data_IF_951547182031
#
_entry.id   IF_951547182031
#
_cell.length_a   1.000
_cell.length_b   1.000
_cell.length_c   1.000
_cell.angle_alpha   90.00
_cell.angle_beta   90.00
_cell.angle_gamma   90.00
#
_symmetry.space_group_name_H-M   'P 1'
#
loop_
_entity.id
_entity.type
_entity.pdbx_description
1 polymer ?
#
# COMPACT_ATOMS: atom_id res chain seq x y z
N UNK A 1 25.82 -5.92 -9.79
CA UNK A 1 24.26 -5.34 -9.63
C UNK A 1 24.87 -5.52 -8.00
N UNK A 2 24.97 -4.53 -7.66
CA UNK A 2 25.24 -4.14 -6.26
C UNK A 2 23.85 -3.96 -5.23
N UNK A 3 23.42 -4.87 -4.66
CA UNK A 3 22.18 -4.79 -3.55
C UNK A 3 21.75 -3.37 -3.18
N UNK A 4 21.46 -2.54 -2.29
CA UNK A 4 21.28 -1.67 -1.96
C UNK A 4 21.86 -1.67 -0.37
N UNK A 5 23.51 -1.14 -0.38
CA UNK A 5 23.75 -1.36 0.82
C UNK A 5 23.36 -0.94 1.91
N UNK A 6 23.34 -1.57 3.02
CA UNK A 6 22.94 -0.81 4.82
C UNK A 6 22.49 0.34 5.12
N UNK A 7 22.26 1.48 4.16
CA UNK A 7 22.33 2.77 4.41
C UNK A 7 21.06 3.52 3.79
N UNK A 8 20.38 2.58 3.00
CA UNK A 8 19.38 3.01 2.31
C UNK A 8 18.49 3.59 3.38
N UNK A 9 18.25 4.93 2.52
CA UNK A 9 16.39 5.57 3.86
C UNK A 9 15.19 4.60 2.97
N UNK A 10 14.12 5.15 4.12
CA UNK A 10 13.31 4.72 4.23
C UNK A 10 11.97 5.18 2.72
N UNK A 11 12.99 6.68 1.95
CA UNK A 11 12.73 6.93 1.02
C UNK A 11 13.09 5.88 -0.33
N UNK A 12 14.25 5.50 -0.10
CA UNK A 12 15.13 5.01 -1.18
C UNK A 12 14.32 3.54 -1.24
N UNK A 13 14.14 2.93 -0.38
CA UNK A 13 13.07 1.77 -0.52
C UNK A 13 11.51 1.60 -0.72
N UNK A 14 11.41 3.02 -0.22
CA UNK A 14 9.81 3.11 -1.24
C UNK A 14 10.04 3.18 -2.52
N UNK A 15 11.17 3.85 -3.32
CA UNK A 15 11.62 4.24 -4.69
C UNK A 15 11.82 2.95 -5.11
N UNK A 16 12.60 2.05 -4.75
CA UNK A 16 12.60 0.92 -5.37
C UNK A 16 11.22 -0.37 -5.33
N UNK A 17 10.67 0.09 -4.51
CA UNK A 17 9.28 -0.99 -4.50
C UNK A 17 8.10 -0.14 -5.73
N UNK A 18 7.71 1.18 -5.49
CA UNK A 18 7.34 1.70 -6.49
C UNK A 18 7.77 1.54 -7.86
N UNK A 19 9.27 1.45 -8.19
CA UNK A 19 9.60 1.33 -9.47
C UNK A 19 9.05 -0.13 -9.83
N UNK A 20 9.75 -1.42 -9.00
CA UNK A 20 9.30 -2.63 -9.16
C UNK A 20 8.08 -3.46 -9.16
N UNK A 21 6.72 -2.25 -8.41
CA UNK A 21 5.56 -2.53 -8.36
C UNK A 21 4.88 -2.08 -9.80
N UNK A 22 5.34 -1.00 -10.26
CA UNK A 22 4.51 -0.65 -11.46
C UNK A 22 4.28 -2.15 -12.67
N UNK A 23 5.58 -2.70 -12.97
CA UNK A 23 5.47 -3.59 -14.07
C UNK A 23 4.31 -5.12 -13.30
N UNK A 24 4.64 -5.45 -11.85
CA UNK A 24 3.63 -6.26 -11.55
C UNK A 24 2.20 -5.67 -11.72
N UNK A 25 1.89 -4.70 -11.36
CA UNK A 25 0.31 -4.17 -11.26
C UNK A 25 -0.14 -3.94 -13.01
N UNK A 26 0.87 -3.76 -13.59
CA UNK A 26 0.36 -4.07 -14.98
C UNK A 26 0.36 -5.36 -15.62
N UNK A 27 1.16 -6.81 -15.04
CA UNK A 27 0.79 -7.55 -15.56
C UNK A 27 0.05 -8.39 -14.59
N UNK A 28 -0.49 -8.16 -13.98
CA UNK A 28 -1.46 -8.51 -12.63
C UNK A 28 -3.08 -7.76 -13.39
N UNK A 29 -2.93 -6.74 -13.95
CA UNK A 29 -4.63 -5.98 -14.18
C UNK A 29 -4.68 -5.21 -12.74
N UNK A 30 -3.75 -5.54 -11.74
CA UNK A 30 -4.16 -4.61 -10.43
C UNK A 30 -3.94 -2.88 -9.94
N UNK A 31 -4.98 -2.57 -9.42
CA UNK A 31 -4.79 -1.15 -9.28
C UNK A 31 -3.79 -0.69 -8.04
N UNK A 32 -3.29 -1.54 -7.51
CA UNK A 32 -2.91 -1.23 -5.79
C UNK A 32 -2.22 -2.73 -5.67
N UNK A 33 -1.33 -2.77 -4.82
CA UNK A 33 -0.45 -3.66 -4.74
C UNK A 33 -0.17 -3.29 -3.14
N UNK A 34 0.03 -4.51 -1.98
CA UNK A 34 0.41 -4.04 -1.15
C UNK A 34 1.20 -5.35 -0.82
N UNK A 35 2.44 -4.97 0.25
CA UNK A 35 3.67 -5.30 1.01
C UNK A 35 3.06 -5.40 2.27
N UNK A 36 2.92 -6.83 2.89
CA UNK A 36 2.81 -6.96 4.70
C UNK A 36 3.67 -8.31 4.96
N UNK A 37 3.55 -7.65 5.90
CA UNK A 37 4.77 -8.80 7.15
C UNK A 37 3.73 -9.20 8.42
N UNK A 38 3.77 -10.25 8.30
CA UNK A 38 3.15 -10.92 9.55
C UNK A 38 3.95 -10.86 10.62
N UNK A 39 3.64 -9.96 11.96
CA UNK A 39 4.76 -10.16 13.19
C UNK A 39 4.18 -10.95 14.55
N UNK A 40 3.29 -11.86 14.72
CA UNK A 40 3.56 -12.40 15.96
C UNK A 40 4.43 -13.70 15.75
N UNK A 41 4.39 -14.32 17.34
CA UNK A 41 5.58 -14.76 17.91
C UNK A 41 6.08 -16.11 16.88
N UNK A 42 6.81 -16.45 16.41
CA UNK A 42 7.04 -17.79 15.09
C UNK A 42 6.59 -17.18 13.73
N UNK A 43 6.20 -16.25 13.13
CA UNK A 43 6.59 -16.08 11.84
C UNK A 43 7.29 -16.07 11.69
N UNK A 44 7.97 -16.59 10.28
CA UNK A 44 8.86 -16.01 9.48
C UNK A 44 9.59 -14.95 9.71
N UNK A 45 9.93 -13.75 10.34
CA UNK A 45 10.37 -12.10 9.89
C UNK A 45 10.71 -11.68 8.79
N UNK A 46 10.76 -12.87 8.06
CA UNK A 46 11.59 -12.41 6.66
C UNK A 46 10.21 -12.56 5.57
N UNK A 47 8.93 -12.95 5.78
CA UNK A 47 8.02 -13.37 4.83
C UNK A 47 7.80 -12.07 4.44
N UNK A 48 7.31 -12.03 3.65
CA UNK A 48 5.96 -10.79 2.57
C UNK A 48 4.94 -11.18 2.02
N UNK A 49 4.12 -11.61 2.24
CA UNK A 49 2.71 -11.59 1.74
C UNK A 49 2.10 -10.08 0.86
N UNK A 50 2.69 -10.17 -0.60
CA UNK A 50 1.58 -10.08 -1.80
C UNK A 50 0.47 -10.11 -2.16
N UNK A 51 -0.50 -8.83 -2.19
CA UNK A 51 -1.63 -8.82 -2.06
C UNK A 51 -1.89 -7.88 -3.27
N UNK A 52 -3.21 -7.90 -3.97
CA UNK A 52 -3.40 -6.46 -4.13
C UNK A 52 -4.82 -6.52 -4.91
N UNK A 53 -5.25 -4.92 -5.13
CA UNK A 53 -6.97 -4.85 -5.19
C UNK A 53 -6.47 -4.61 -6.68
N UNK A 54 -8.03 -4.73 -7.41
CA UNK A 54 -8.11 -4.80 -8.66
C UNK A 54 -9.25 -3.70 -9.50
N UNK A 55 -9.23 -2.58 -8.55
CA UNK A 55 -10.68 -1.88 -8.64
C UNK A 55 -11.98 -2.06 -8.73
N UNK A 56 -12.43 -3.49 -9.19
CA UNK A 56 -13.50 -3.99 -9.31
C UNK A 56 -13.94 -4.52 -7.87
N UNK A 57 -13.06 -5.10 -7.23
CA UNK A 57 -13.65 -6.07 -5.86
C UNK A 57 -14.00 -4.68 -4.68
N UNK A 58 -15.21 -5.29 -4.03
CA UNK A 58 -15.71 -3.76 -3.14
C UNK A 58 -14.76 -3.29 -2.53
N UNK A 59 -14.10 -2.17 -1.73
CA UNK A 59 -13.26 -1.82 -0.24
C UNK A 59 -13.95 -2.45 0.53
N UNK A 60 -14.79 -2.96 0.66
CA UNK A 60 -14.70 -3.65 1.93
C UNK A 60 -13.94 -5.21 2.22
N UNK A 61 -14.00 -5.61 0.79
CA UNK A 61 -13.49 -7.04 0.80
C UNK A 61 -11.97 -7.39 0.62
N UNK A 62 -11.84 -8.11 1.54
CA UNK A 62 -9.74 -8.80 1.81
C UNK A 62 -9.30 -8.69 0.25
N UNK A 63 -8.41 -8.08 0.45
CA UNK A 63 -7.34 -8.01 -0.81
C UNK A 63 -7.14 -9.39 -1.45
N UNK A 64 -6.61 -9.53 -2.94
CA UNK A 64 -6.78 -11.19 -3.35
C UNK A 64 -5.21 -11.62 -3.32
N UNK A 65 -4.54 -12.65 -3.06
CA UNK A 65 -3.02 -13.06 -2.90
C UNK A 65 -2.97 -12.31 -4.27
N UNK A 66 -1.86 -12.26 -4.43
CA UNK A 66 -1.15 -11.88 -5.74
C UNK A 66 -0.83 -13.35 -6.46
N UNK A 67 -1.63 -13.64 -7.28
CA UNK A 67 -1.39 -14.77 -8.21
C UNK A 67 -0.48 -14.52 -9.70
N UNK A 68 0.17 -14.82 -9.59
CA UNK A 68 1.55 -14.74 -10.66
C UNK A 68 1.62 -15.70 -11.58
N UNK A 69 1.11 -15.28 -12.89
CA UNK A 69 1.07 -16.21 -13.76
C UNK A 69 2.16 -16.53 -14.39
N UNK A 70 2.99 -17.78 -13.75
CA UNK A 70 4.05 -18.58 -14.33
C UNK A 70 5.57 -17.87 -13.53
N UNK A 71 5.67 -19.33 -12.86
CA UNK A 71 7.27 -19.33 -12.07
C UNK A 71 7.01 -17.97 -10.96
N UNK A 72 7.71 -18.16 -9.72
CA UNK A 72 7.39 -17.36 -8.45
C UNK A 72 8.72 -16.68 -8.37
N UNK A 73 9.43 -16.58 -9.48
CA UNK A 73 10.69 -15.67 -9.46
C UNK A 73 10.93 -14.49 -10.77
N UNK A 74 10.07 -13.88 -10.78
CA UNK A 74 10.04 -12.70 -11.94
C UNK A 74 11.30 -11.92 -10.85
N UNK A 75 12.64 -11.59 -11.41
CA UNK A 75 13.47 -10.39 -10.86
C UNK A 75 12.73 -9.15 -10.17
N UNK A 76 11.44 -8.73 -10.85
CA UNK A 76 10.58 -7.68 -10.26
C UNK A 76 10.05 -8.01 -8.48
N UNK A 77 9.40 -9.30 -8.47
CA UNK A 77 8.74 -9.75 -6.88
C UNK A 77 9.73 -10.05 -5.84
N UNK A 78 11.35 -10.74 -6.45
CA UNK A 78 12.25 -10.79 -5.39
C UNK A 78 12.77 -9.31 -4.86
N UNK A 79 12.83 -8.18 -5.90
CA UNK A 79 13.29 -7.10 -5.66
C UNK A 79 12.36 -6.64 -4.59
N UNK A 80 10.84 -6.48 -4.93
CA UNK A 80 9.78 -6.20 -3.97
C UNK A 80 9.87 -6.43 -3.14
N UNK A 81 10.18 -8.12 -2.66
CA UNK A 81 10.19 -8.87 -1.38
C UNK A 81 11.12 -7.95 -0.52
N UNK A 82 12.03 -8.41 -0.99
CA UNK A 82 14.04 -7.61 -0.51
C UNK A 82 13.41 -6.51 0.09
N UNK A 83 12.79 -5.61 -0.72
CA UNK A 83 12.87 -3.65 -0.46
C UNK A 83 11.86 -3.58 0.30
N UNK A 84 10.39 -4.72 0.11
CA UNK A 84 9.29 -4.50 1.12
C UNK A 84 9.95 -4.89 2.53
N UNK A 85 10.64 -6.20 3.01
CA UNK A 85 10.93 -6.14 4.04
C UNK A 85 12.07 -5.40 4.84
N UNK A 86 12.80 -4.64 3.66
CA UNK A 86 14.08 -3.97 4.61
C UNK A 86 13.34 -2.39 5.05
N UNK A 87 12.00 -2.61 4.25
CA UNK A 87 11.01 -0.76 4.86
C UNK A 87 10.44 -1.66 5.73
N UNK A 88 9.98 -2.08 6.24
CA UNK A 88 8.78 -3.21 6.86
C UNK A 88 9.61 -3.32 8.20
N UNK A 89 10.72 -3.78 8.23
CA UNK A 89 11.70 -3.49 9.78
C UNK A 89 12.19 -1.95 9.40
N UNK A 90 12.60 -1.48 8.76
CA UNK A 90 12.54 0.16 9.31
C UNK A 90 11.25 0.76 10.06
N UNK A 91 9.98 0.34 9.46
CA UNK A 91 8.64 0.54 10.08
C UNK A 91 8.40 0.45 11.35
N UNK A 92 8.64 -1.00 11.84
CA UNK A 92 8.29 -1.46 13.40
C UNK A 92 8.61 -0.42 14.26
N UNK A 93 10.09 -0.39 13.91
CA UNK A 93 10.05 0.82 15.42
C UNK A 93 8.88 1.80 15.91
N UNK A 94 8.03 2.14 14.91
CA UNK A 94 7.45 3.19 15.37
C UNK A 94 5.98 2.87 15.85
N UNK A 95 5.85 1.21 16.09
CA UNK A 95 5.05 0.46 17.47
C UNK A 95 6.01 0.22 18.77
N UNK A 96 5.48 0.75 19.87
CA UNK A 96 6.40 0.34 20.64
C UNK A 96 5.86 -1.36 21.00
N UNK A 97 6.68 -2.27 21.96
CA UNK A 97 6.86 -3.40 21.91
C UNK A 97 5.50 -3.83 22.19
N UNK A 98 4.83 -3.61 23.27
CA UNK A 98 3.72 -4.10 23.47
C UNK A 98 1.82 -3.75 22.74
N UNK A 99 2.68 -3.01 21.62
CA UNK A 99 1.53 -2.30 21.15
C UNK A 99 1.74 -2.59 19.11
N UNK A 100 2.58 -3.74 18.89
CA UNK A 100 2.87 -4.20 18.13
C UNK A 100 1.59 -4.64 17.15
N UNK A 101 1.28 -4.40 16.35
CA UNK A 101 0.35 -4.95 15.48
C UNK A 101 0.48 -6.37 14.79
N UNK A 102 -0.43 -7.33 14.74
CA UNK A 102 -0.69 -8.39 14.44
C UNK A 102 0.22 -8.55 12.63
N UNK A 103 0.19 -7.51 11.72
CA UNK A 103 0.68 -7.13 10.94
C UNK A 103 1.06 -5.70 10.47
N UNK A 104 2.35 -5.79 9.40
CA UNK A 104 2.68 -4.20 8.72
C UNK A 104 2.23 -4.46 7.57
N UNK A 105 2.30 -3.53 6.64
CA UNK A 105 2.01 -3.13 5.73
C UNK A 105 2.19 -1.75 4.72
N UNK A 106 2.32 -2.01 3.67
CA UNK A 106 2.72 -0.62 2.79
C UNK A 106 1.54 -0.75 1.86
N UNK A 107 0.75 -0.01 1.07
CA UNK A 107 0.41 0.35 -0.10
C UNK A 107 0.95 1.03 -1.03
N UNK A 108 1.01 0.48 -2.29
CA UNK A 108 1.88 1.41 -3.69
C UNK A 108 0.56 0.93 -5.21
N UNK A 109 0.69 2.34 -6.18
CA UNK A 109 0.07 2.29 -7.11
C UNK A 109 1.06 1.83 -8.66
N UNK A 110 2.15 1.66 -8.08
CA UNK A 110 3.78 1.80 -8.43
C UNK A 110 4.50 3.17 -8.82
N UNK A 111 3.72 4.67 -8.39
CA UNK A 111 4.16 5.77 -8.66
C UNK A 111 4.53 6.14 -6.93
N UNK A 112 3.83 5.72 -5.90
CA UNK A 112 3.70 6.34 -4.55
C UNK A 112 3.64 5.03 -3.87
N UNK A 113 4.55 5.26 -1.99
CA UNK A 113 4.32 4.10 -1.18
C UNK A 113 3.55 5.33 -0.13
N UNK A 114 2.49 4.53 0.87
CA UNK A 114 2.17 4.84 2.03
C UNK A 114 2.06 3.53 3.06
N UNK A 115 1.66 3.59 3.81
CA UNK A 115 1.45 3.22 5.44
C UNK A 115 0.38 3.90 6.13
N UNK A 116 -0.58 3.63 6.76
CA UNK A 116 -1.39 3.79 7.87
C UNK A 116 -0.54 3.21 9.45
N UNK A 117 -0.70 4.42 10.17
CA UNK A 117 0.02 3.93 11.04
C UNK A 117 -0.85 3.62 12.20
N UNK A 118 -2.15 3.61 12.44
CA UNK A 118 -3.32 3.75 13.09
C UNK A 118 -4.18 2.56 12.59
N UNK A 119 -3.92 1.90 11.13
CA UNK A 119 -4.24 0.59 10.68
C UNK A 119 -3.35 0.13 10.12
N UNK A 120 -2.37 -0.32 10.53
CA UNK A 120 -1.10 -0.86 9.79
C UNK A 120 -1.42 -1.96 8.74
N UNK A 121 -2.45 -3.24 8.79
CA UNK A 121 -2.58 -4.17 8.40
C UNK A 121 -3.74 -3.66 6.63
N UNK A 122 -2.64 -3.16 5.24
CA UNK A 122 -3.47 -3.29 4.40
C UNK A 122 -4.27 -4.27 3.38
N UNK A 123 -3.92 -5.54 3.83
CA UNK A 123 -4.38 -6.55 3.25
C UNK A 123 -5.86 -7.36 4.14
N UNK A 124 -6.32 -6.34 5.14
CA UNK A 124 -7.33 -6.64 6.21
C UNK A 124 -8.63 -6.24 5.49
N UNK A 125 -9.85 -6.64 5.60
CA UNK A 125 -11.01 -6.18 5.18
C UNK A 125 -11.31 -4.74 5.76
N UNK A 126 -12.40 -4.29 4.82
CA UNK A 126 -12.68 -2.67 5.21
C UNK A 126 -11.49 -1.48 4.99
N UNK A 127 -10.20 -2.04 5.52
CA UNK A 127 -8.97 -1.58 5.29
C UNK A 127 -9.24 0.18 4.07
N UNK A 128 -9.02 -0.34 2.77
CA UNK A 128 -9.59 0.71 2.09
C UNK A 128 -10.42 1.36 2.35
N UNK A 129 -11.61 0.78 2.21
CA UNK A 129 -12.71 1.99 2.80
C UNK A 129 -12.71 2.62 3.63
N UNK A 130 -11.97 2.57 4.64
CA UNK A 130 -11.62 3.59 5.97
C UNK A 130 -10.91 4.40 5.34
N UNK A 131 -9.62 4.27 4.78
CA UNK A 131 -9.03 5.36 4.22
C UNK A 131 -9.42 6.24 3.02
N UNK A 132 -10.36 5.62 1.96
CA UNK A 132 -11.47 6.33 1.49
C UNK A 132 -12.81 7.14 1.62
N UNK A 133 -13.05 6.49 2.90
CA UNK A 133 -13.95 7.33 3.93
C UNK A 133 -13.35 8.58 4.76
N UNK A 134 -11.71 8.73 4.42
CA UNK A 134 -11.28 9.66 5.49
C UNK A 134 -11.47 8.78 6.98
N UNK A 135 -12.12 7.71 7.58
CA UNK A 135 -11.72 7.66 8.98
C UNK A 135 -10.12 7.14 9.80
N UNK A 136 -9.45 7.35 8.36
CA UNK A 136 -8.29 6.67 8.61
C UNK A 136 -7.46 7.91 7.94
N UNK A 137 -5.82 8.01 8.72
CA UNK A 137 -4.76 8.62 7.41
C UNK A 137 -3.72 7.73 7.43
N UNK A 138 -3.42 8.00 6.15
CA UNK A 138 -2.00 7.44 5.21
C UNK A 138 -0.73 8.47 5.58
N UNK A 139 0.17 7.83 5.86
CA UNK A 139 1.68 8.33 6.19
C UNK A 139 1.94 8.05 4.79
N UNK A 140 2.23 9.03 3.79
CA UNK A 140 3.17 8.57 2.64
C UNK A 140 4.53 9.00 2.72
N UNK A 141 5.26 7.92 2.32
CA UNK A 141 6.45 8.02 2.08
C UNK A 141 7.18 8.28 1.15
N UNK A 142 6.34 7.98 -0.17
CA UNK A 142 6.58 8.60 -1.58
C UNK A 142 5.81 9.39 -2.22
N UNK A 143 5.75 10.14 -2.41
CA UNK A 143 3.98 10.91 -3.12
C UNK A 143 3.86 10.22 -4.57
N UNK A 144 2.30 10.13 -4.23
CA UNK A 144 1.40 9.66 -5.51
C UNK A 144 1.72 10.13 -6.62
N UNK A 145 1.28 10.16 -7.84
CA UNK A 145 1.47 10.91 -9.14
C UNK A 145 0.24 11.91 -9.39
N UNK A 146 -0.28 13.11 -9.44
CA UNK A 146 -1.48 13.16 -9.66
C UNK A 146 -2.38 12.81 -10.50
N UNK A 147 -1.96 12.01 -11.53
CA UNK A 147 -2.90 11.12 -12.45
C UNK A 147 -2.91 10.04 -11.85
N UNK A 148 -1.97 9.39 -10.99
CA UNK A 148 -2.28 7.62 -10.46
C UNK A 148 -3.77 7.19 -9.86
N UNK A 149 -3.34 6.18 -9.71
CA UNK A 149 -4.93 4.99 -9.70
C UNK A 149 -4.87 5.25 -8.17
N UNK A 150 -4.13 5.91 -6.88
CA UNK A 150 -4.18 6.19 -5.35
C UNK A 150 -4.99 7.66 -5.60
N UNK A 151 -4.23 8.60 -6.86
CA UNK A 151 -4.80 10.26 -6.30
C UNK A 151 -6.03 10.01 -7.00
N UNK A 152 -6.58 9.49 -7.92
CA UNK A 152 -7.98 9.36 -8.31
C UNK A 152 -9.05 8.47 -7.42
N UNK A 153 -8.37 7.46 -6.52
CA UNK A 153 -9.57 6.98 -6.00
C UNK A 153 -9.36 7.79 -4.24
N UNK A 154 -8.54 8.64 -3.91
CA UNK A 154 -8.63 9.42 -3.07
C UNK A 154 -9.07 10.79 -3.50
N UNK A 155 -9.15 11.46 -4.38
CA UNK A 155 -10.01 13.05 -5.13
C UNK A 155 -11.16 13.03 -4.02
N UNK A 156 -11.65 13.89 -3.31
CA UNK A 156 -12.84 14.22 -2.97
C UNK A 156 -13.41 14.66 -4.60
N UNK A 157 -14.80 13.76 -4.06
CA UNK A 157 -15.51 13.97 -5.29
C UNK A 157 -16.47 15.52 -5.21
N UNK A 158 -15.70 16.12 -6.36
CA UNK A 158 -16.26 16.91 -6.87
C UNK A 158 -17.65 17.51 -6.92
N UNK A 159 -18.48 16.44 -7.37
CA UNK A 159 -19.87 16.67 -7.27
C UNK A 159 -20.36 16.84 -6.09
N UNK A 160 -19.64 16.70 -5.00
CA UNK A 160 -20.64 17.77 -3.61
C UNK A 160 -20.41 19.02 -3.42
N UNK A 161 -19.84 19.56 -4.62
CA UNK A 161 -19.69 21.12 -3.91
C UNK A 161 -20.61 21.49 -4.85
N UNK A 162 -21.07 21.43 -6.11
CA UNK A 162 -22.05 21.89 -6.82
C UNK A 162 -23.95 21.78 -6.37
N UNK A 163 -24.10 20.80 -5.41
CA UNK A 163 -25.00 20.64 -5.05
C UNK A 163 -25.58 21.13 -3.47
N UNK A 164 -24.45 21.86 -2.87
CA UNK A 164 -24.15 22.83 -2.44
C UNK A 164 -24.68 24.38 -1.91
N UNK A 165 -24.22 24.94 -3.39
CA UNK A 165 -24.48 26.40 -4.00
C UNK A 165 -25.61 26.30 -4.63
N UNK A 166 -26.42 25.59 -4.41
CA UNK A 166 -28.53 25.56 -5.84
C UNK A 166 -29.33 25.26 -4.44
N UNK A 167 -28.91 25.20 -3.25
CA UNK A 167 -29.87 25.19 -1.92
C UNK A 167 -30.00 26.27 -1.40
N UNK A 168 -29.39 27.71 -1.25
CA UNK A 168 -29.38 28.96 -0.79
C UNK A 168 -29.70 30.16 -1.45
N UNK A 169 -30.90 30.00 -2.56
CA UNK A 169 -31.28 31.19 -3.51
C UNK A 169 -32.72 30.96 -3.02
N UNK A 170 -33.42 29.90 -2.34
CA UNK A 170 -35.35 30.87 -1.90
C UNK A 170 -35.45 30.92 -0.91
N UNK A 171 -34.95 32.30 -0.41
CA UNK A 171 -36.38 32.48 0.95
C UNK A 171 -36.29 34.28 0.43
#
# INVERSE_FOLDING_TARGET
MELPGETATLVDMARAIAAHAGPVLSSSGSTLLTLSATTPPGADPGRIDLACWDGRTPVSAPWRPLAIRGGSDTPALTALEQSGRLLLAGLLPRWPANARPPSIGIVTDGHGVAFSPDHPSPGSAGWLGWQLGGACAVTTLLPFAPTSRWARLTAPDDQNTLNGLLLFNRH
#
